data_IF_565952883742
#
_entry.id   IF_565952883742
#
_cell.length_a   1.000
_cell.length_b   1.000
_cell.length_c   1.000
_cell.angle_alpha   90.00
_cell.angle_beta   90.00
_cell.angle_gamma   90.00
#
_symmetry.space_group_name_H-M   'P 1'
#
loop_
_entity.id
_entity.type
_entity.pdbx_description
1 polymer ?
#
# COMPACT_ATOMS: atom_id res chain seq x y z
N UNK A 1 -23.61 -2.75 -5.88
CA UNK A 1 -22.73 -2.00 -4.47
C UNK A 1 -20.88 -1.35 -4.50
N UNK A 2 -20.87 -1.00 -4.36
CA UNK A 2 -19.38 -0.27 -4.51
C UNK A 2 -18.65 -0.40 -3.38
N UNK A 3 -17.42 -0.64 -3.15
CA UNK A 3 -16.24 -0.60 -2.61
C UNK A 3 -15.55 0.18 -2.34
N UNK A 4 -14.50 0.40 -1.89
CA UNK A 4 -12.95 1.40 -2.06
C UNK A 4 -12.19 1.22 -0.95
N UNK A 5 -11.00 1.09 -1.47
CA UNK A 5 -9.73 0.59 -0.39
C UNK A 5 -9.20 1.80 -1.01
N UNK A 6 -8.46 2.17 0.10
CA UNK A 6 -7.11 3.25 -0.76
C UNK A 6 -5.74 3.15 0.49
N UNK A 7 -5.07 2.99 -0.12
CA UNK A 7 -3.51 2.73 0.49
C UNK A 7 -2.22 3.35 -0.30
N UNK A 8 -1.02 3.08 -0.02
CA UNK A 8 -0.06 3.94 -0.60
C UNK A 8 1.23 2.67 -0.75
N UNK A 9 2.16 2.59 -1.44
CA UNK A 9 3.60 1.94 -2.02
C UNK A 9 4.34 2.77 -0.91
N UNK A 10 4.46 2.31 0.31
CA UNK A 10 5.90 3.39 0.95
C UNK A 10 7.12 2.96 0.83
N UNK A 11 7.65 3.88 0.82
CA UNK A 11 8.96 3.46 0.45
C UNK A 11 10.33 4.11 1.19
N UNK A 12 10.89 3.99 1.33
CA UNK A 12 12.37 4.75 1.68
C UNK A 12 13.78 4.29 0.92
N UNK A 13 14.90 5.31 1.05
CA UNK A 13 15.99 4.81 0.85
C UNK A 13 16.96 4.44 1.88
N UNK A 14 17.47 3.67 1.44
CA UNK A 14 18.76 2.93 2.63
C UNK A 14 19.84 2.32 2.15
N UNK A 15 21.04 2.74 2.22
CA UNK A 15 21.97 2.75 1.71
C UNK A 15 21.91 2.32 0.00
N UNK A 16 21.96 3.80 -0.59
CA UNK A 16 21.26 4.41 -1.88
C UNK A 16 20.44 2.81 -2.69
N UNK A 17 19.46 2.42 -1.71
CA UNK A 17 18.67 1.11 -2.52
C UNK A 17 17.54 1.22 -1.69
N UNK A 18 16.26 1.64 -2.95
CA UNK A 18 14.94 1.83 -2.50
C UNK A 18 14.44 0.40 -2.19
N UNK A 19 13.63 0.50 -0.64
CA UNK A 19 12.90 -0.26 0.13
C UNK A 19 11.37 -0.32 0.33
N UNK A 20 10.59 -0.87 0.03
CA UNK A 20 9.41 -0.79 0.20
C UNK A 20 8.26 -1.58 1.35
N UNK A 21 7.75 -1.22 1.76
CA UNK A 21 6.53 -1.66 3.11
C UNK A 21 5.55 -2.53 2.39
N UNK A 22 5.28 -3.76 2.82
CA UNK A 22 5.07 -4.77 2.91
C UNK A 22 4.08 -5.23 3.53
N UNK A 23 2.82 -5.53 4.07
CA UNK A 23 2.63 -6.27 4.93
C UNK A 23 1.74 -7.66 4.91
N UNK A 24 1.99 -8.48 5.20
CA UNK A 24 1.48 -9.65 5.22
C UNK A 24 0.25 -10.19 6.56
N UNK A 25 -0.70 -10.16 5.60
CA UNK A 25 -1.88 -10.10 6.31
C UNK A 25 -2.22 -11.54 6.61
N UNK A 26 -3.34 -11.50 7.90
CA UNK A 26 -3.64 -12.93 8.24
C UNK A 26 -4.50 -14.18 7.66
N UNK A 27 -4.78 -13.45 6.23
CA UNK A 27 -5.24 -14.51 5.22
C UNK A 27 -4.14 -15.06 4.75
N UNK A 28 -2.88 -14.74 4.65
CA UNK A 28 -1.83 -15.34 4.05
C UNK A 28 -1.27 -14.70 2.36
N UNK A 29 -1.75 -13.39 2.51
CA UNK A 29 -1.53 -12.78 1.44
C UNK A 29 -0.71 -11.84 1.93
N UNK A 30 0.50 -11.16 0.76
CA UNK A 30 0.99 -9.56 1.29
C UNK A 30 0.54 -8.51 0.33
N UNK A 31 0.55 -7.46 0.96
CA UNK A 31 -0.18 -6.56 0.15
C UNK A 31 0.62 -5.22 0.67
N UNK A 32 0.68 -4.06 -0.08
CA UNK A 32 0.99 -2.51 0.23
C UNK A 32 -0.28 -2.44 1.21
N UNK A 33 0.02 -1.88 2.25
CA UNK A 33 -0.62 -0.99 3.41
C UNK A 33 -1.42 -0.52 2.94
N UNK A 34 -3.44 -0.74 3.39
CA UNK A 34 -4.57 -0.09 2.75
C UNK A 34 -5.47 -1.01 3.44
N UNK A 35 -6.80 0.04 3.00
CA UNK A 35 -7.57 -0.81 3.68
C UNK A 35 -9.11 0.71 3.29
N UNK A 36 -10.15 0.10 3.38
CA UNK A 36 -11.91 0.12 3.37
C UNK A 36 -12.06 2.17 3.70
N UNK A 37 -12.74 2.59 2.67
CA UNK A 37 -12.85 4.09 3.21
C UNK A 37 -13.87 3.92 3.92
N UNK A 38 -13.83 4.89 5.30
CA UNK A 38 -14.99 4.95 6.34
C UNK A 38 -15.90 5.92 5.72
N UNK A 39 -16.99 6.19 6.46
CA UNK A 39 -18.00 7.26 6.20
C UNK A 39 -17.28 8.94 6.33
N UNK A 40 -17.12 9.41 5.58
CA UNK A 40 -17.04 10.54 5.66
C UNK A 40 -15.28 11.08 5.31
N UNK A 41 -14.88 9.95 5.15
CA UNK A 41 -13.08 10.06 5.03
C UNK A 41 -12.68 10.09 3.65
N UNK A 42 -11.74 11.35 3.12
CA UNK A 42 -11.54 11.38 1.69
C UNK A 42 -10.16 10.42 1.64
N UNK A 43 -9.85 9.80 0.67
CA UNK A 43 -8.77 8.70 -0.05
C UNK A 43 -7.60 8.94 1.22
N UNK A 44 -6.83 10.52 1.21
CA UNK A 44 -5.90 10.62 1.79
C UNK A 44 -5.91 10.50 3.16
N UNK A 45 -7.67 10.81 3.90
CA UNK A 45 -7.50 10.28 5.16
C UNK A 45 -7.50 9.07 5.11
N UNK A 46 -7.98 8.16 4.87
CA UNK A 46 -7.94 6.42 4.53
C UNK A 46 -6.98 5.69 5.02
N UNK A 47 -5.91 6.63 4.09
CA UNK A 47 -4.18 5.71 3.43
C UNK A 47 -3.64 6.37 4.54
N UNK A 48 -3.84 7.19 5.16
CA UNK A 48 -2.93 8.30 6.71
C UNK A 48 -3.69 6.88 7.37
N UNK A 49 -4.70 6.49 7.92
CA UNK A 49 -5.29 6.07 8.98
C UNK A 49 -5.39 4.69 9.03
N UNK A 50 -5.27 3.86 7.28
CA UNK A 50 -4.90 2.26 7.43
C UNK A 50 -3.46 2.43 7.16
N UNK A 51 -2.65 3.24 6.80
CA UNK A 51 -1.17 2.63 7.17
C UNK A 51 -0.76 3.08 8.55
N UNK A 52 -1.08 3.45 9.16
CA UNK A 52 -1.21 4.00 11.11
C UNK A 52 -1.55 2.52 11.67
N UNK A 53 -2.99 1.92 11.75
CA UNK A 53 -3.51 0.90 12.21
C UNK A 53 -2.46 -0.31 11.48
N UNK A 54 -2.55 -0.73 10.83
CA UNK A 54 -1.92 -1.58 10.21
C UNK A 54 0.01 -1.81 10.30
N UNK A 55 0.95 -0.91 10.53
CA UNK A 55 1.82 -0.67 10.09
C UNK A 55 2.39 0.20 11.55
N UNK A 56 2.03 0.65 12.29
CA UNK A 56 2.47 1.90 12.98
C UNK A 56 2.63 3.17 12.74
N UNK A 57 3.02 3.70 11.32
CA UNK A 57 4.22 4.46 10.65
C UNK A 57 3.09 5.62 10.59
N UNK A 58 3.89 6.36 10.63
CA UNK A 58 3.13 7.83 10.44
C UNK A 58 4.00 8.32 8.69
N UNK A 59 3.34 8.69 7.81
CA UNK A 59 3.85 8.53 6.80
C UNK A 59 3.33 10.00 5.80
N UNK A 60 3.93 10.63 4.97
CA UNK A 60 3.82 11.79 4.39
C UNK A 60 3.03 10.79 3.00
N UNK A 61 2.23 11.64 2.33
CA UNK A 61 1.84 10.99 0.88
C UNK A 61 2.02 12.13 -0.20
N UNK A 62 2.53 11.28 -1.02
CA UNK A 62 2.11 11.68 -2.21
C UNK A 62 1.19 11.68 -3.53
N UNK A 63 0.17 12.79 -3.15
CA UNK A 63 -1.15 12.48 -4.19
C UNK A 63 -0.49 12.71 -5.89
N UNK A 64 0.16 13.46 -6.27
CA UNK A 64 0.74 13.43 -7.12
C UNK A 64 0.89 12.11 -8.49
N UNK A 65 1.20 10.81 -7.40
CA UNK A 65 0.97 9.47 -8.05
C UNK A 65 -0.18 9.09 -7.30
N UNK A 66 -1.16 8.47 -7.86
CA UNK A 66 -2.48 8.04 -7.81
C UNK A 66 -3.14 6.83 -9.15
N UNK A 67 -3.01 5.94 -8.60
CA UNK A 67 -3.40 4.59 -9.74
C UNK A 67 -4.93 4.30 -8.79
N UNK A 68 -5.16 4.09 -10.05
CA UNK A 68 -6.49 3.24 -9.89
C UNK A 68 -6.79 1.85 -10.40
N UNK A 69 -7.08 0.61 -9.49
CA UNK A 69 -7.96 -0.47 -10.43
C UNK A 69 -9.34 -0.57 -9.62
N UNK A 70 -10.72 -1.50 -10.31
CA UNK A 70 -11.68 -1.68 -10.20
C UNK A 70 -11.79 -2.97 -10.51
N UNK A 71 -12.38 -3.36 -9.84
CA UNK A 71 -12.68 -5.41 -9.99
C UNK A 71 -13.66 -5.71 -9.19
N UNK A 72 -14.33 -6.91 -9.81
CA UNK A 72 -15.52 -7.55 -8.97
C UNK A 72 -15.29 -8.48 -8.11
N UNK A 73 -15.87 -8.55 -7.44
CA UNK A 73 -15.90 -9.61 -6.49
C UNK A 73 -16.81 -10.38 -6.50
N UNK A 74 -16.98 -11.75 -7.16
CA UNK A 74 -18.29 -12.23 -7.28
C UNK A 74 -18.61 -12.86 -6.01
N UNK A 75 -17.90 -13.17 -5.37
CA UNK A 75 -18.59 -13.87 -3.91
C UNK A 75 -19.32 -13.06 -2.73
N UNK A 76 -19.24 -12.01 -3.33
CA UNK A 76 -20.04 -10.72 -2.45
C UNK A 76 -20.85 -9.85 -3.28
N UNK A 77 -21.18 -10.14 -4.87
CA UNK A 77 -21.55 -9.38 -5.55
C UNK A 77 -21.12 -7.50 -5.84
N UNK A 78 -20.22 -7.52 -5.71
CA UNK A 78 -19.91 -6.20 -5.35
C UNK A 78 -18.61 -5.54 -6.62
N UNK A 79 -18.84 -4.54 -6.63
CA UNK A 79 -17.39 -4.11 -7.41
C UNK A 79 -16.57 -3.00 -6.62
N UNK A 80 -14.63 -3.41 -6.45
CA UNK A 80 -14.19 -3.03 -5.69
C UNK A 80 -13.02 -2.10 -6.24
N UNK A 81 -13.10 -0.86 -6.09
CA UNK A 81 -12.05 0.17 -6.50
C UNK A 81 -10.77 -0.06 -5.31
N UNK A 82 -9.62 -0.16 -5.99
CA UNK A 82 -8.13 0.24 -5.30
C UNK A 82 -7.71 1.16 -5.37
N UNK A 83 -7.15 2.21 -4.60
CA UNK A 83 -6.80 3.23 -4.93
C UNK A 83 -5.07 3.76 -4.28
N UNK A 84 -4.50 4.01 -5.06
CA UNK A 84 -2.83 3.65 -4.27
C UNK A 84 -2.48 5.15 -4.86
N UNK A 85 -1.54 5.47 -3.56
CA UNK A 85 -0.34 6.55 -3.71
C UNK A 85 0.80 5.78 -3.79
N UNK A 86 1.85 7.10 -3.25
CA UNK A 86 3.10 6.93 -2.55
C UNK A 86 3.59 7.35 -1.44
N UNK A 87 4.01 6.78 -0.24
CA UNK A 87 4.19 7.74 0.45
C UNK A 87 5.69 7.31 0.97
N UNK A 88 6.12 8.55 2.11
CA UNK A 88 7.13 8.04 2.45
C UNK A 88 7.03 7.97 4.13
N UNK A 89 8.00 7.36 4.94
CA UNK A 89 7.55 7.68 6.08
C UNK A 89 8.20 8.60 6.90
N UNK A 90 7.61 9.15 8.42
CA UNK A 90 7.85 9.93 8.89
C UNK A 90 8.17 9.23 10.31
N UNK A 91 7.84 8.41 10.64
CA UNK A 91 8.22 7.43 11.66
C UNK A 91 9.27 5.83 11.15
N UNK A 92 9.29 5.39 11.91
CA UNK A 92 10.07 3.82 11.65
C UNK A 92 9.98 2.75 12.63
N UNK A 93 9.23 2.88 13.89
CA UNK A 93 8.66 1.75 14.47
C UNK A 93 7.98 1.42 13.71
N UNK A 94 7.52 0.00 13.66
CA UNK A 94 6.91 -1.29 12.40
C UNK A 94 6.33 -1.99 13.94
N UNK A 95 4.86 -1.80 13.91
CA UNK A 95 3.93 -3.01 15.07
C UNK A 95 3.08 -3.25 14.27
N UNK A 96 2.76 -4.49 14.01
CA UNK A 96 2.01 -5.03 13.44
C UNK A 96 0.28 -5.17 13.98
N UNK A 97 -0.33 -4.72 13.11
CA UNK A 97 -2.22 -4.56 13.81
C UNK A 97 -2.53 -6.14 14.51
N UNK A 98 -2.50 -6.20 15.53
CA UNK A 98 -2.84 -7.48 16.38
C UNK A 98 -4.17 -8.02 15.73
N UNK A 99 -4.04 -9.70 14.98
CA UNK A 99 -5.22 -10.00 14.73
C UNK A 99 -5.52 -9.96 13.28
N UNK A 100 -4.58 -9.05 12.22
CA UNK A 100 -5.00 -8.70 11.13
C UNK A 100 -3.73 -8.89 10.43
N UNK A 101 -2.54 -8.45 11.26
CA UNK A 101 -1.24 -8.51 9.80
C UNK A 101 -0.22 -8.99 10.82
N UNK A 102 0.35 -9.95 10.49
CA UNK A 102 1.19 -10.90 10.81
C UNK A 102 2.59 -10.67 10.51
N UNK A 103 2.93 -10.12 9.27
CA UNK A 103 4.74 -9.00 9.38
C UNK A 103 4.23 -8.08 8.60
N UNK A 104 5.23 -6.80 8.94
CA UNK A 104 5.54 -6.08 8.21
C UNK A 104 6.86 -5.71 7.90
N UNK A 105 7.76 -5.40 6.62
CA UNK A 105 9.06 -5.06 6.69
C UNK A 105 9.03 -4.59 5.38
N UNK A 106 9.86 -4.45 5.48
CA UNK A 106 10.83 -3.35 3.86
C UNK A 106 11.97 -4.59 3.28
N UNK A 107 11.44 -4.37 1.46
CA UNK A 107 11.77 -5.32 0.37
C UNK A 107 12.21 -4.46 -0.35
N UNK A 108 13.41 -5.35 -0.93
CA UNK A 108 13.76 -4.47 -2.04
C UNK A 108 12.38 -4.73 -3.50
N UNK A 109 13.19 -3.96 -4.45
CA UNK A 109 12.11 -3.92 -5.96
C UNK A 109 11.81 -5.41 -6.93
N UNK A 110 13.29 -6.28 -6.45
CA UNK A 110 12.80 -7.36 -7.11
C UNK A 110 11.80 -8.53 -6.13
N UNK A 111 12.08 -8.58 -4.33
CA UNK A 111 11.70 -9.46 -3.76
C UNK A 111 10.32 -9.13 -3.47
N UNK A 112 9.86 -7.44 -3.91
CA UNK A 112 8.96 -7.12 -3.72
C UNK A 112 7.43 -8.24 -5.02
N UNK A 113 8.34 -7.93 -6.11
CA UNK A 113 7.26 -9.02 -7.16
C UNK A 113 7.43 -10.19 -7.10
N UNK A 114 7.84 -11.30 -6.03
CA UNK A 114 7.70 -12.32 -5.70
C UNK A 114 6.75 -12.67 -4.90
N UNK A 115 6.48 -11.72 -3.68
CA UNK A 115 5.52 -11.48 -3.16
C UNK A 115 4.19 -11.03 -2.90
N UNK A 116 4.11 -10.41 -4.16
CA UNK A 116 2.83 -9.95 -4.41
C UNK A 116 2.25 -10.54 -5.63
N UNK A 117 1.20 -11.20 -5.92
CA UNK A 117 0.31 -12.54 -6.21
C UNK A 117 -0.43 -11.77 -7.36
N UNK A 118 -0.65 -10.31 -7.48
CA UNK A 118 -1.85 -9.95 -8.18
C UNK A 118 -0.92 -9.23 -9.27
N UNK A 119 -1.07 -9.43 -10.49
CA UNK A 119 -0.59 -9.34 -11.76
C UNK A 119 -0.76 -7.66 -11.74
N UNK A 120 -1.84 -7.30 -11.69
CA UNK A 120 -2.23 -5.42 -11.83
C UNK A 120 -1.64 -4.90 -10.72
N UNK A 121 -1.46 -5.55 -9.68
CA UNK A 121 -1.01 -4.80 -8.51
C UNK A 121 0.48 -4.58 -8.76
N UNK A 122 1.06 -5.89 -9.24
CA UNK A 122 2.74 -5.42 -9.46
C UNK A 122 2.82 -4.25 -10.54
N UNK A 123 2.10 -4.34 -11.55
CA UNK A 123 2.12 -3.44 -12.36
C UNK A 123 2.06 -1.75 -12.56
N UNK A 124 0.82 -1.61 -11.13
CA UNK A 124 0.91 -0.55 -10.44
C UNK A 124 2.08 0.10 -9.60
N UNK A 125 2.66 -1.17 -9.12
CA UNK A 125 4.06 -1.12 -8.68
C UNK A 125 5.16 -0.68 -9.33
N UNK A 126 5.37 -1.15 -10.49
CA UNK A 126 6.33 -0.79 -11.60
C UNK A 126 6.12 0.82 -11.93
N UNK A 127 4.81 1.37 -12.15
CA UNK A 127 4.37 2.72 -12.30
C UNK A 127 4.94 3.36 -11.49
N UNK A 128 4.72 3.05 -10.17
CA UNK A 128 5.25 3.40 -9.09
C UNK A 128 6.92 3.89 -9.02
N UNK A 129 7.79 2.50 -8.86
CA UNK A 129 8.88 2.32 -9.21
C UNK A 129 9.50 3.68 -10.08
N UNK A 130 9.06 3.62 -11.50
CA UNK A 130 9.50 4.29 -12.70
C UNK A 130 9.10 6.00 -11.74
N UNK A 131 7.91 6.27 -11.27
CA UNK A 131 7.54 7.89 -10.72
C UNK A 131 8.47 7.88 -9.49
N UNK A 132 8.85 6.89 -8.54
CA UNK A 132 9.69 7.32 -7.38
C UNK A 132 11.30 8.03 -8.22
N UNK A 133 11.94 6.73 -8.87
CA UNK A 133 12.61 6.75 -9.65
C UNK A 133 13.23 8.34 -10.37
N UNK A 134 11.78 9.03 -10.99
CA UNK A 134 11.94 10.21 -11.58
C UNK A 134 11.68 11.25 -10.74
N UNK A 135 12.14 11.08 -9.39
CA UNK A 135 11.88 11.83 -8.43
C UNK A 135 12.80 11.79 -7.20
N UNK A 136 13.68 10.73 -7.48
CA UNK A 136 14.62 10.67 -6.66
C UNK A 136 15.44 11.07 -7.23
N UNK A 137 16.53 12.36 -6.58
CA UNK A 137 17.76 13.10 -6.86
C UNK A 137 18.95 12.47 -5.85
#
# INVERSE_FOLDING_TARGET
MKEKSCGAIVYKKENAELKFLLVHQSNGHYSFPKGHVEEGETELETTLREIKEETNLDVEVDTNFREQISYFVESRNVMKDSVYFVATPITFDLINQEGEITECDWYDHETVKTKIEFADIIEIFEKAYIYIKSIDK
#
